data_IF_602172887595
#
_entry.id   IF_602172887595
#
_cell.length_a   1.000
_cell.length_b   1.000
_cell.length_c   1.000
_cell.angle_alpha   90.00
_cell.angle_beta   90.00
_cell.angle_gamma   90.00
#
_symmetry.space_group_name_H-M   'P 1'
#
loop_
_entity.id
_entity.type
_entity.pdbx_description
1 polymer ?
#
# COMPACT_ATOMS: atom_id res chain seq x y z
N UNK A 1 -20.97 -9.48 44.22
CA UNK A 1 -19.76 -9.54 43.91
C UNK A 1 -18.54 -9.02 44.27
N UNK A 2 -17.70 -9.57 44.78
CA UNK A 2 -16.63 -8.86 45.82
C UNK A 2 -15.83 -7.94 45.07
N UNK A 3 -15.65 -7.55 43.95
CA UNK A 3 -15.02 -6.41 42.96
C UNK A 3 -14.83 -4.94 43.67
N UNK A 4 -15.58 -5.08 44.44
CA UNK A 4 -15.05 -3.20 45.35
C UNK A 4 -14.30 -3.82 46.35
N UNK A 5 -13.63 -4.82 46.45
CA UNK A 5 -12.34 -5.28 47.33
C UNK A 5 -11.01 -4.98 46.73
N UNK A 6 -11.18 -5.49 45.59
CA UNK A 6 -9.78 -5.42 44.92
C UNK A 6 -9.00 -4.11 44.68
N UNK A 7 -7.75 -4.39 45.30
CA UNK A 7 -6.97 -2.78 44.69
C UNK A 7 -6.96 -2.37 43.42
N UNK A 8 -7.02 -1.13 43.41
CA UNK A 8 -6.75 -0.38 41.75
C UNK A 8 -5.62 -1.09 41.13
N UNK A 9 -4.54 -1.40 41.67
CA UNK A 9 -3.38 -1.59 41.14
C UNK A 9 -3.42 -3.15 40.49
N UNK A 10 -4.59 -3.76 41.01
CA UNK A 10 -4.55 -5.20 40.52
C UNK A 10 -5.34 -5.19 39.24
N UNK A 11 -6.87 -4.44 39.44
CA UNK A 11 -7.55 -3.64 38.74
C UNK A 11 -6.81 -3.60 37.15
N UNK A 12 -5.94 -2.44 37.46
CA UNK A 12 -5.42 -1.86 36.33
C UNK A 12 -4.31 -3.02 35.31
N UNK A 13 -3.71 -4.27 36.74
CA UNK A 13 -2.99 -5.26 36.13
C UNK A 13 -4.13 -6.19 35.21
N UNK A 14 -5.17 -5.72 35.57
CA UNK A 14 -6.06 -6.67 35.11
C UNK A 14 -6.84 -6.26 33.44
N UNK A 15 -6.74 -5.19 33.38
CA UNK A 15 -7.32 -4.22 32.21
C UNK A 15 -5.88 -4.37 31.04
N UNK A 16 -4.49 -4.30 31.59
CA UNK A 16 -3.66 -4.43 30.71
C UNK A 16 -3.26 -5.84 30.54
N UNK A 17 -3.41 -6.95 31.17
CA UNK A 17 -3.91 -8.43 30.19
C UNK A 17 -4.96 -8.27 28.97
N UNK A 18 -5.32 -7.66 28.77
CA UNK A 18 -6.04 -7.64 27.81
C UNK A 18 -6.00 -7.45 26.20
N UNK A 19 -5.90 -8.16 25.63
CA UNK A 19 -5.24 -8.02 24.21
C UNK A 19 -6.14 -7.25 23.14
N UNK A 20 -7.43 -6.79 23.54
CA UNK A 20 -8.81 -6.12 22.46
C UNK A 20 -9.29 -4.95 23.61
N UNK A 21 -9.05 -3.54 22.50
CA UNK A 21 -10.45 -2.73 22.88
C UNK A 21 -11.78 -3.41 23.54
N UNK A 22 -12.26 -3.82 22.88
CA UNK A 22 -13.64 -4.28 23.44
C UNK A 22 -13.62 -4.97 24.33
N UNK A 23 -12.81 -5.73 25.08
CA UNK A 23 -12.99 -6.32 26.11
C UNK A 23 -12.31 -5.24 27.26
N UNK A 24 -11.78 -4.40 27.16
CA UNK A 24 -11.09 -3.16 27.97
C UNK A 24 -12.64 -2.65 28.20
N UNK A 25 -13.58 -2.11 27.04
CA UNK A 25 -14.55 -1.78 27.02
C UNK A 25 -15.10 -1.97 27.85
N UNK A 26 -15.86 -3.73 27.67
CA UNK A 26 -17.05 -4.41 28.05
C UNK A 26 -16.61 -4.34 29.30
N UNK A 27 -15.24 -4.90 30.05
CA UNK A 27 -14.57 -5.15 31.31
C UNK A 27 -15.71 -3.69 32.27
N UNK A 28 -14.94 -2.82 31.64
CA UNK A 28 -14.98 -1.53 32.34
C UNK A 28 -16.78 -0.79 32.02
N UNK A 29 -17.52 -1.89 31.78
CA UNK A 29 -18.56 -1.26 31.49
C UNK A 29 -19.74 -2.38 32.70
N UNK A 30 -19.19 -3.38 33.10
CA UNK A 30 -19.59 -4.62 34.27
C UNK A 30 -19.72 -3.81 35.52
N UNK A 31 -18.85 -2.92 36.30
CA UNK A 31 -19.40 -2.21 36.95
C UNK A 31 -18.60 -0.67 37.71
N UNK A 32 -19.15 -0.37 38.81
CA UNK A 32 -18.99 0.69 39.05
C UNK A 32 -17.18 1.14 39.28
N UNK A 33 -16.66 0.13 40.08
CA UNK A 33 -15.48 0.31 40.35
C UNK A 33 -14.06 -0.06 39.25
N UNK A 34 -14.36 -1.03 38.64
CA UNK A 34 -13.99 -0.71 36.91
C UNK A 34 -13.89 0.11 36.25
N UNK A 35 -15.12 0.93 36.28
CA UNK A 35 -15.50 2.10 35.53
C UNK A 35 -14.62 3.57 35.73
N UNK A 36 -14.75 3.12 37.42
CA UNK A 36 -13.17 4.06 37.55
C UNK A 36 -12.10 4.04 37.81
N UNK A 37 -11.52 3.30 37.90
CA UNK A 37 -10.24 2.94 37.75
C UNK A 37 -9.55 2.74 36.12
N UNK A 38 -10.86 2.95 35.10
CA UNK A 38 -10.82 2.54 33.83
C UNK A 38 -10.66 4.39 33.46
N UNK A 39 -11.34 5.02 34.06
CA UNK A 39 -11.20 6.69 33.84
C UNK A 39 -10.23 7.00 34.04
N UNK A 40 -9.69 7.13 35.64
CA UNK A 40 -8.43 7.41 35.85
C UNK A 40 -6.92 7.12 35.11
N UNK A 41 -7.18 5.97 34.13
CA UNK A 41 -5.70 5.70 33.82
C UNK A 41 -6.45 5.29 32.10
N UNK A 42 -7.48 5.74 31.74
CA UNK A 42 -8.20 5.15 30.65
C UNK A 42 -7.03 5.16 29.22
N UNK A 43 -6.33 6.46 29.01
CA UNK A 43 -5.27 6.54 27.74
C UNK A 43 -4.68 5.35 28.20
N UNK A 44 -3.47 4.99 29.54
CA UNK A 44 -2.77 4.04 29.06
C UNK A 44 -3.34 3.10 28.90
N UNK A 45 -4.58 2.41 29.88
CA UNK A 45 -5.04 1.19 29.58
C UNK A 45 -5.39 0.66 27.83
N UNK A 46 -5.97 1.85 27.45
CA UNK A 46 -6.49 2.06 25.85
C UNK A 46 -5.34 1.80 25.09
N UNK A 47 -4.12 2.07 25.30
CA UNK A 47 -2.53 2.42 24.68
C UNK A 47 -2.28 1.01 24.46
N UNK A 48 -2.22 0.38 25.76
CA UNK A 48 -1.78 -1.13 25.71
C UNK A 48 -2.61 -1.82 24.79
N UNK A 49 -3.92 -1.74 25.04
CA UNK A 49 -5.05 -2.67 23.99
C UNK A 49 -4.60 -2.42 22.88
N UNK A 50 -4.65 -1.28 22.32
CA UNK A 50 -4.42 -0.99 21.00
C UNK A 50 -2.86 -1.51 20.69
N UNK A 51 -2.09 -1.39 21.33
CA UNK A 51 -0.61 -1.93 20.98
C UNK A 51 -1.03 -3.35 20.76
N UNK A 52 -1.49 -4.23 21.67
CA UNK A 52 -1.61 -5.52 21.51
C UNK A 52 -1.86 -5.98 20.34
N UNK A 53 -3.26 -5.35 20.21
CA UNK A 53 -4.26 -5.65 19.07
C UNK A 53 -4.00 -5.16 17.45
N UNK A 54 -3.67 -3.65 17.76
CA UNK A 54 -3.36 -2.95 16.51
C UNK A 54 -1.73 -2.74 15.67
N UNK A 55 -0.63 -2.75 16.86
CA UNK A 55 0.26 -2.43 17.31
C UNK A 55 1.44 -2.96 16.02
N UNK A 56 2.37 -2.50 15.86
CA UNK A 56 3.08 -1.46 17.05
C UNK A 56 2.58 0.13 16.56
N UNK A 57 2.13 0.41 17.72
CA UNK A 57 1.31 2.21 17.81
C UNK A 57 2.20 2.90 17.20
N UNK A 58 3.49 2.79 17.57
CA UNK A 58 4.60 3.79 17.47
C UNK A 58 5.01 3.83 15.58
N UNK A 59 4.53 2.92 14.77
CA UNK A 59 4.63 2.99 13.32
C UNK A 59 3.54 3.69 12.96
N UNK A 60 2.40 3.28 13.36
CA UNK A 60 0.63 4.01 13.48
C UNK A 60 0.99 5.82 14.03
N UNK A 61 1.75 6.20 14.94
CA UNK A 61 1.60 7.25 15.09
C UNK A 61 2.63 7.83 14.52
N UNK A 62 4.17 7.40 13.44
CA UNK A 62 4.48 7.98 12.32
C UNK A 62 3.58 8.25 11.39
N UNK A 63 2.32 8.07 10.88
CA UNK A 63 1.65 8.23 9.61
C UNK A 63 0.95 9.04 10.05
N UNK A 64 -0.01 8.99 11.27
CA UNK A 64 -1.14 10.01 11.52
C UNK A 64 -0.84 11.63 12.13
N UNK A 65 0.72 11.56 12.15
CA UNK A 65 1.65 12.86 12.48
C UNK A 65 2.31 13.16 11.60
N UNK A 66 2.44 12.39 10.13
CA UNK A 66 3.47 12.64 9.27
C UNK A 66 2.90 14.34 8.53
N UNK A 67 3.82 15.12 8.41
CA UNK A 67 3.46 16.45 8.11
C UNK A 67 4.32 16.88 7.23
N UNK A 68 4.34 18.04 6.75
CA UNK A 68 5.32 18.56 5.84
C UNK A 68 6.47 19.19 6.63
N UNK A 69 5.82 19.72 7.85
CA UNK A 69 6.72 20.99 8.49
C UNK A 69 8.16 19.52 9.06
N UNK A 70 8.21 18.89 9.28
CA UNK A 70 9.57 17.72 9.68
C UNK A 70 9.67 16.88 8.66
N UNK A 71 10.85 16.10 8.45
CA UNK A 71 11.41 15.20 7.21
C UNK A 71 10.74 13.83 7.90
N UNK A 72 10.38 13.16 6.68
CA UNK A 72 9.79 11.96 7.22
C UNK A 72 10.76 11.07 7.68
N UNK A 73 11.98 10.67 8.01
CA UNK A 73 12.81 9.86 8.59
C UNK A 73 13.31 10.51 9.88
N UNK A 74 12.49 11.64 10.35
CA UNK A 74 12.90 11.71 11.51
C UNK A 74 11.85 11.45 12.12
N UNK A 75 12.01 10.30 13.23
CA UNK A 75 10.82 10.11 14.35
C UNK A 75 10.22 11.44 15.17
N UNK A 76 8.90 10.63 15.11
CA UNK A 76 8.07 11.44 15.69
C UNK A 76 7.60 10.85 17.01
N UNK A 77 7.92 11.67 18.22
CA UNK A 77 7.61 11.57 19.72
C UNK A 77 6.57 12.40 20.13
N UNK A 78 5.11 12.08 19.97
CA UNK A 78 3.62 12.50 20.27
C UNK A 78 3.08 11.98 21.25
N UNK A 79 2.75 12.80 22.62
CA UNK A 79 1.52 12.03 23.77
C UNK A 79 0.68 11.55 23.44
N UNK A 80 -0.40 10.22 23.57
CA UNK A 80 -1.53 9.64 23.88
C UNK A 80 -2.66 10.92 24.15
N UNK A 81 -3.30 10.69 23.10
CA UNK A 81 -4.67 11.54 23.47
C UNK A 81 -6.01 10.72 23.16
N UNK A 82 -6.91 11.00 23.41
CA UNK A 82 -8.70 10.55 22.35
C UNK A 82 -8.68 11.00 21.67
N UNK A 83 -8.11 11.39 20.71
CA UNK A 83 -8.25 11.75 19.35
C UNK A 83 -6.78 10.74 18.62
N UNK A 84 -6.01 10.98 19.17
CA UNK A 84 -4.91 10.56 18.25
C UNK A 84 -4.81 8.61 18.21
N UNK A 85 -5.93 8.38 19.37
CA UNK A 85 -6.29 6.76 19.26
C UNK A 85 -7.14 6.47 18.90
N UNK A 86 -8.02 7.67 18.33
CA UNK A 86 -8.89 6.95 17.15
C UNK A 86 -8.76 7.15 15.99
N UNK A 87 -7.80 8.13 15.72
CA UNK A 87 -7.16 7.73 14.45
C UNK A 87 -6.06 6.47 14.20
N UNK A 88 -5.20 5.92 15.72
CA UNK A 88 -4.77 4.82 15.59
C UNK A 88 -5.52 3.94 15.17
N UNK A 89 -6.59 3.84 15.53
CA UNK A 89 -7.86 2.69 15.58
C UNK A 89 -8.15 3.03 14.30
N UNK A 90 -8.28 4.03 13.20
CA UNK A 90 -8.67 3.68 11.92
C UNK A 90 -7.56 3.62 11.06
N UNK A 91 -6.22 3.32 11.35
CA UNK A 91 -5.14 2.77 10.63
C UNK A 91 -5.02 1.28 10.84
N UNK A 92 -4.89 0.97 12.56
CA UNK A 92 -4.80 -0.05 13.01
C UNK A 92 -5.88 -1.24 12.24
N UNK A 93 -7.13 -0.86 12.43
CA UNK A 93 -8.10 -1.81 11.41
C UNK A 93 -8.11 -1.75 9.92
N UNK A 94 -7.51 -0.80 9.53
CA UNK A 94 -7.29 -0.90 7.45
C UNK A 94 -6.22 -1.78 7.91
N UNK A 95 -5.51 -2.07 8.56
CA UNK A 95 -3.60 -3.00 8.67
C UNK A 95 -4.36 -4.46 8.83
N UNK A 96 -5.78 -4.47 9.81
CA UNK A 96 -6.00 -5.59 10.43
C UNK A 96 -6.78 -6.18 9.33
N UNK A 97 -7.55 -5.91 8.24
CA UNK A 97 -8.24 -6.31 6.88
C UNK A 97 -7.04 -6.71 6.07
N UNK A 98 -5.94 -6.39 6.41
CA UNK A 98 -4.90 -6.94 5.34
C UNK A 98 -4.23 -8.17 5.92
N UNK A 99 -4.44 -8.57 7.28
CA UNK A 99 -4.14 -10.18 7.63
C UNK A 99 -5.22 -11.15 7.10
N UNK A 100 -6.48 -10.46 6.43
CA UNK A 100 -7.47 -11.76 5.99
C UNK A 100 -6.86 -11.88 4.41
N UNK A 101 -6.44 -10.71 3.74
CA UNK A 101 -6.32 -10.45 2.01
C UNK A 101 -4.82 -11.31 2.36
N UNK A 102 -3.58 -11.22 2.83
CA UNK A 102 -1.84 -11.56 2.49
C UNK A 102 -2.34 -12.97 1.96
N UNK A 103 -2.90 -13.99 3.22
CA UNK A 103 -2.49 -15.42 3.02
C UNK A 103 -3.15 -15.88 1.65
N UNK A 104 -4.11 -15.19 0.77
CA UNK A 104 -4.80 -15.62 -0.42
C UNK A 104 -4.21 -14.83 -1.28
N UNK A 105 -3.53 -14.09 -1.10
CA UNK A 105 -2.20 -13.08 -1.91
C UNK A 105 -0.85 -13.90 -1.92
N UNK A 106 -0.12 -14.23 -1.31
CA UNK A 106 1.43 -14.72 -0.94
C UNK A 106 1.35 -16.59 -1.46
N UNK A 107 0.73 -16.96 -0.87
CA UNK A 107 0.03 -18.48 -1.48
C UNK A 107 -1.03 -18.80 -2.37
N UNK A 108 -1.11 -17.68 -3.19
CA UNK A 108 -1.75 -17.62 -4.65
C UNK A 108 -2.31 -19.03 -5.55
N UNK A 109 -0.56 -19.68 -5.47
CA UNK A 109 -0.24 -20.37 -6.11
C UNK A 109 0.41 -21.66 -5.99
N UNK A 110 0.40 -21.48 -4.55
CA UNK A 110 0.95 -22.74 -3.57
C UNK A 110 -0.43 -22.99 -2.51
N UNK A 111 -1.19 -23.87 -2.60
CA UNK A 111 -2.12 -24.05 -1.94
C UNK A 111 -1.78 -24.52 -0.77
N UNK A 112 -0.97 -25.71 -0.91
CA UNK A 112 -0.38 -26.48 0.40
C UNK A 112 -0.06 -25.04 1.48
N UNK A 113 0.87 -24.87 1.76
CA UNK A 113 1.46 -23.31 2.10
C UNK A 113 0.16 -22.39 2.78
N UNK A 114 -0.88 -22.23 2.15
CA UNK A 114 -1.87 -21.23 2.83
C UNK A 114 -2.75 -21.68 3.86
N UNK A 115 -2.19 -20.69 4.93
CA UNK A 115 -2.75 -20.69 6.51
C UNK A 115 -2.99 -19.71 7.12
N UNK A 116 -3.70 -19.44 8.04
CA UNK A 116 -3.52 -18.23 8.71
C UNK A 116 -2.18 -17.93 9.41
N UNK A 117 -2.08 -16.80 9.34
CA UNK A 117 -0.76 -15.43 10.01
C UNK A 117 -0.58 -16.27 11.57
N UNK A 118 0.61 -16.55 12.08
CA UNK A 118 0.37 -16.36 13.76
C UNK A 118 0.20 -15.15 14.09
N UNK A 119 0.19 -14.96 16.10
CA UNK A 119 -0.07 -13.15 16.05
C UNK A 119 1.66 -12.68 16.01
N UNK A 120 3.10 -13.54 15.71
CA UNK A 120 3.84 -12.65 15.57
C UNK A 120 3.96 -12.19 13.96
N UNK A 121 3.40 -13.10 12.85
CA UNK A 121 3.43 -12.78 11.41
C UNK A 121 2.15 -11.69 11.44
N UNK A 122 1.42 -11.84 12.46
CA UNK A 122 0.25 -10.01 12.17
C UNK A 122 0.98 -9.36 12.52
N UNK A 123 1.59 -9.30 13.47
CA UNK A 123 2.79 -8.40 13.82
C UNK A 123 3.60 -7.26 13.40
N UNK A 124 3.95 -8.33 12.40
CA UNK A 124 5.22 -8.09 11.42
C UNK A 124 4.55 -7.73 9.99
N UNK A 125 3.48 -8.16 9.65
CA UNK A 125 2.63 -7.47 8.82
C UNK A 125 1.95 -6.44 8.93
N UNK A 126 1.35 -5.85 10.02
CA UNK A 126 0.50 -4.68 10.52
C UNK A 126 2.03 -3.62 10.17
N UNK A 127 2.99 -3.95 11.07
CA UNK A 127 4.23 -3.16 10.91
C UNK A 127 5.02 -2.50 9.63
N UNK A 128 5.08 -3.75 8.61
CA UNK A 128 4.96 -3.75 7.08
C UNK A 128 3.94 -2.80 6.62
N UNK A 129 3.14 -3.25 6.39
CA UNK A 129 1.96 -2.18 6.10
C UNK A 129 1.87 -0.56 6.80
N UNK A 130 2.28 -0.20 7.55
CA UNK A 130 2.24 0.75 8.49
C UNK A 130 3.62 1.32 7.71
N UNK A 131 4.38 1.01 7.69
CA UNK A 131 5.87 1.35 6.58
C UNK A 131 5.79 1.87 5.74
N UNK A 132 5.19 0.89 5.06
CA UNK A 132 4.53 1.15 3.32
C UNK A 132 4.08 2.29 3.51
N UNK A 133 3.06 2.17 4.17
CA UNK A 133 1.93 3.92 4.03
C UNK A 133 2.65 4.49 4.28
N UNK A 134 3.44 4.60 5.92
CA UNK A 134 4.29 5.97 6.23
C UNK A 134 5.33 6.44 4.80
N UNK A 135 5.50 5.85 3.93
CA UNK A 135 6.58 5.92 2.52
C UNK A 135 5.38 6.31 1.60
N UNK A 136 4.19 6.24 1.35
CA UNK A 136 2.99 6.44 0.87
C UNK A 136 2.73 8.34 1.04
N UNK A 137 2.48 8.39 2.28
CA UNK A 137 2.01 9.52 3.00
C UNK A 137 2.98 10.65 2.97
N UNK A 138 4.57 10.45 2.98
CA UNK A 138 5.43 10.80 3.16
C UNK A 138 5.83 11.53 1.36
N UNK A 139 5.78 10.54 0.62
CA UNK A 139 6.20 11.03 -1.04
C UNK A 139 5.15 10.66 -1.94
N UNK A 140 3.82 10.43 -1.76
CA UNK A 140 3.10 10.38 -2.95
C UNK A 140 2.12 11.34 -2.88
N UNK A 141 2.56 12.75 -2.88
CA UNK A 141 2.00 13.97 -2.73
C UNK A 141 2.55 15.17 -4.10
N UNK A 142 1.70 16.20 -3.87
CA UNK A 142 2.08 17.49 -4.79
C UNK A 142 3.50 17.43 -4.97
N UNK A 143 4.35 18.08 -3.89
CA UNK A 143 5.52 18.46 -3.87
C UNK A 143 6.64 17.04 -4.73
N UNK A 144 6.39 15.91 -4.88
CA UNK A 144 6.63 15.08 -5.28
C UNK A 144 6.20 14.64 -6.98
N UNK A 145 5.96 15.56 -7.80
CA UNK A 145 5.79 15.46 -9.07
C UNK A 145 5.96 14.45 -9.82
N UNK A 146 5.66 14.28 -10.41
CA UNK A 146 6.33 12.81 -11.59
C UNK A 146 8.12 13.25 -12.31
N UNK A 147 7.87 14.54 -12.85
CA UNK A 147 9.20 14.74 -13.31
C UNK A 147 10.51 14.86 -12.66
N UNK A 148 9.69 15.08 -10.86
CA UNK A 148 11.27 15.07 -9.95
C UNK A 148 11.92 13.27 -9.38
N UNK A 149 10.22 12.26 -10.08
CA UNK A 149 11.12 11.30 -9.70
C UNK A 149 12.51 10.49 -9.50
N UNK A 150 13.41 10.70 -10.17
CA UNK A 150 14.22 10.38 -10.54
C UNK A 150 15.68 11.47 -9.92
N UNK A 151 15.21 12.35 -9.69
CA UNK A 151 15.97 13.56 -9.05
C UNK A 151 17.23 12.94 -8.37
N UNK A 152 18.44 12.73 -8.32
CA UNK A 152 19.43 12.41 -7.36
C UNK A 152 18.95 12.56 -5.68
N UNK A 153 18.90 13.89 -5.60
CA UNK A 153 18.20 14.60 -4.39
C UNK A 153 16.80 13.84 -3.73
N UNK A 154 15.86 13.87 -4.81
CA UNK A 154 14.90 13.41 -4.27
C UNK A 154 14.68 12.00 -3.91
N UNK A 155 15.51 11.24 -4.79
CA UNK A 155 15.66 9.72 -4.78
C UNK A 155 16.52 9.49 -2.93
N UNK A 156 17.41 10.22 -3.03
CA UNK A 156 18.09 10.51 -1.94
C UNK A 156 17.12 10.60 -0.25
N UNK A 157 16.37 11.84 -0.35
CA UNK A 157 15.34 12.26 0.90
C UNK A 157 14.16 11.13 1.02
N UNK A 158 13.81 9.98 0.05
CA UNK A 158 13.24 9.12 0.09
C UNK A 158 13.76 7.77 0.64
N UNK A 159 15.57 7.57 0.30
CA UNK A 159 16.16 6.52 0.60
C UNK A 159 16.36 7.22 2.42
N UNK A 160 16.44 8.32 2.63
CA UNK A 160 16.69 8.77 3.98
C UNK A 160 15.53 7.86 5.32
N UNK A 161 14.56 8.16 4.14
CA UNK A 161 13.09 7.31 5.14
C UNK A 161 13.74 5.34 5.35
N UNK A 162 14.07 4.81 4.34
CA UNK A 162 14.43 3.45 4.10
C UNK A 162 15.60 3.23 4.35
N UNK A 163 16.54 3.87 4.95
CA UNK A 163 17.62 3.94 5.84
C UNK A 163 17.52 3.49 7.54
N UNK A 164 16.38 3.72 7.64
CA UNK A 164 16.20 4.04 9.47
C UNK A 164 15.60 1.96 9.42
N UNK A 165 15.28 1.10 8.67
CA UNK A 165 14.55 -0.19 8.59
C UNK A 165 16.40 -0.83 8.42
N UNK A 166 15.99 -2.03 9.00
CA UNK A 166 16.98 -3.49 8.67
C UNK A 166 16.70 -3.70 7.37
N UNK A 167 17.36 -4.79 6.83
CA UNK A 167 17.31 -5.46 5.41
C UNK A 167 16.23 -6.08 5.71
N UNK A 168 15.77 -6.69 6.98
CA UNK A 168 14.91 -7.56 7.15
C UNK A 168 13.54 -7.14 7.43
N UNK A 169 13.81 -6.11 7.80
CA UNK A 169 12.18 -4.92 7.88
C UNK A 169 11.88 -4.67 6.09
N UNK A 170 12.87 -4.13 5.84
CA UNK A 170 12.61 -3.54 4.31
C UNK A 170 12.49 -5.02 3.28
N UNK A 171 12.42 -6.01 3.64
CA UNK A 171 12.10 -7.18 3.04
C UNK A 171 10.80 -7.48 3.16
N UNK A 172 10.08 -7.27 4.53
CA UNK A 172 9.00 -7.70 5.25
C UNK A 172 8.02 -6.32 4.09
N UNK A 173 8.41 -4.82 4.20
CA UNK A 173 7.88 -3.94 3.57
C UNK A 173 7.81 -4.28 2.18
N UNK A 174 8.98 -4.95 1.08
CA UNK A 174 8.69 -5.22 0.19
C UNK A 174 7.60 -6.90 -0.59
N UNK A 175 7.75 -7.38 0.16
CA UNK A 175 6.57 -8.33 0.29
C UNK A 175 5.03 -7.97 0.34
N UNK A 176 4.58 -6.80 1.43
CA UNK A 176 3.55 -6.58 1.53
C UNK A 176 3.40 -5.47 0.53
N UNK A 177 4.18 -4.86 -0.45
CA UNK A 177 4.69 -4.24 -1.76
C UNK A 177 3.92 -4.47 -2.64
N UNK A 178 4.32 -5.82 -2.71
CA UNK A 178 4.37 -7.14 -3.77
C UNK A 178 1.89 -7.58 -3.67
N UNK A 179 2.22 -7.67 -2.22
CA UNK A 179 0.34 -7.70 -2.05
C UNK A 179 -0.18 -6.74 -2.85
N UNK A 180 0.17 -5.77 -2.18
CA UNK A 180 -0.70 -4.61 -2.51
C UNK A 180 -0.92 -4.01 -3.89
N UNK A 181 0.28 -4.46 -4.81
CA UNK A 181 0.39 -4.41 -6.06
C UNK A 181 0.10 -5.77 -6.91
N UNK A 182 -0.20 -6.72 -6.00
CA UNK A 182 -1.50 -7.68 -6.83
C UNK A 182 -3.03 -7.62 -6.88
N UNK A 183 -2.84 -6.91 -5.45
CA UNK A 183 -4.42 -6.46 -5.63
C UNK A 183 -4.91 -5.31 -6.29
N UNK A 184 -4.10 -4.15 -6.33
CA UNK A 184 -4.10 -3.44 -7.69
C UNK A 184 -4.02 -3.89 -9.06
N UNK A 185 -3.49 -4.44 -9.88
CA UNK A 185 -2.98 -5.31 -10.61
C UNK A 185 -4.44 -6.32 -10.96
N UNK A 186 -4.89 -6.89 -9.93
CA UNK A 186 -6.09 -7.97 -10.48
C UNK A 186 -7.57 -6.81 -9.87
N UNK A 187 -7.63 -6.18 -9.15
CA UNK A 187 -9.26 -5.53 -8.61
C UNK A 187 -9.59 -4.87 -8.76
N UNK A 188 -8.38 -3.46 -9.16
CA UNK A 188 -8.85 -2.29 -9.16
C UNK A 188 -8.23 -1.70 -10.39
N UNK A 189 -7.16 -1.58 -10.81
CA UNK A 189 -6.62 -1.02 -12.46
C UNK A 189 -5.93 -2.68 -12.97
N UNK A 190 -6.30 -3.39 -13.33
CA UNK A 190 -6.03 -4.35 -14.38
C UNK A 190 -5.69 -3.94 -15.36
N UNK A 191 -4.41 -4.11 -16.21
CA UNK A 191 -3.79 -3.96 -17.41
C UNK A 191 -4.76 -4.73 -18.52
N UNK A 192 -4.59 -4.47 -19.90
CA UNK A 192 -5.41 -4.97 -21.01
C UNK A 192 -4.61 -6.58 -21.06
N UNK A 193 -3.39 -6.32 -21.19
CA UNK A 193 -2.69 -7.50 -20.95
C UNK A 193 -2.89 -8.23 -20.00
N UNK A 194 -3.42 -8.37 -18.73
CA UNK A 194 -3.97 -9.00 -17.54
C UNK A 194 -5.37 -9.44 -18.08
N UNK A 195 -6.31 -8.83 -18.30
CA UNK A 195 -7.40 -8.97 -18.67
C UNK A 195 -7.60 -10.30 -19.94
N UNK A 196 -6.47 -9.72 -20.68
CA UNK A 196 -6.51 -10.74 -21.63
C UNK A 196 -6.07 -12.34 -21.54
N UNK A 197 -4.91 -12.36 -20.43
CA UNK A 197 -4.57 -13.48 -19.57
C UNK A 197 -5.84 -14.29 -18.99
N UNK A 198 -6.14 -13.43 -18.06
CA UNK A 198 -7.75 -13.92 -17.47
C UNK A 198 -9.21 -14.29 -18.55
N UNK A 199 -9.15 -14.03 -19.38
CA UNK A 199 -9.96 -14.42 -20.46
C UNK A 199 -9.99 -15.35 -20.96
N UNK A 200 -8.60 -15.63 -21.64
CA UNK A 200 -8.17 -16.89 -22.20
C UNK A 200 -7.86 -18.15 -21.05
N UNK A 201 -7.47 -17.46 -19.82
CA UNK A 201 -7.86 -18.73 -18.86
C UNK A 201 -8.87 -19.17 -18.54
N UNK A 202 -10.47 -18.66 -18.53
CA UNK A 202 -11.36 -18.69 -18.36
C UNK A 202 -12.28 -19.56 -19.35
N UNK A 203 -11.50 -18.86 -20.36
CA UNK A 203 -12.42 -19.46 -22.38
C UNK A 203 -11.35 -20.02 -23.19
N UNK A 204 -10.35 -21.52 -23.08
CA UNK A 204 -9.13 -21.56 -23.59
C UNK A 204 -9.85 -21.88 -25.09
N UNK A 205 -11.03 -22.50 -25.32
CA UNK A 205 -11.71 -22.74 -26.85
C UNK A 205 -12.12 -21.70 -27.29
N UNK A 206 -11.96 -20.39 -26.78
CA UNK A 206 -12.77 -19.31 -27.04
C UNK A 206 -11.79 -18.69 -28.21
N UNK A 207 -11.88 -18.45 -29.82
CA UNK A 207 -11.74 -17.66 -31.07
C UNK A 207 -11.76 -16.62 -30.94
N UNK A 208 -12.44 -16.05 -29.43
CA UNK A 208 -12.94 -14.76 -29.61
C UNK A 208 -11.60 -13.71 -29.03
N UNK A 209 -11.06 -12.47 -30.00
CA UNK A 209 -9.68 -12.23 -29.09
C UNK A 209 -10.44 -10.91 -28.68
N UNK A 210 -10.78 -10.29 -27.02
CA UNK A 210 -10.67 -9.10 -26.73
C UNK A 210 -10.13 -7.76 -27.77
N UNK A 211 -11.15 -7.09 -28.09
CA UNK A 211 -10.40 -5.68 -28.79
C UNK A 211 -10.75 -4.85 -27.98
N UNK A 212 -9.40 -4.68 -26.77
CA UNK A 212 -9.31 -3.11 -26.66
C UNK A 212 -8.63 -2.10 -27.82
N UNK A 213 -9.76 -1.03 -27.57
CA UNK A 213 -9.53 0.44 -28.22
C UNK A 213 -8.55 0.13 -29.20
N UNK A 214 -8.85 -0.25 -30.79
CA UNK A 214 -7.99 -0.22 -31.80
C UNK A 214 -6.83 0.21 -32.43
N UNK A 215 -7.98 2.17 -32.07
CA UNK A 215 -7.06 2.97 -32.40
C UNK A 215 -5.74 3.60 -31.59
N UNK A 216 -5.39 2.98 -30.94
CA UNK A 216 -4.20 3.34 -29.95
C UNK A 216 -3.33 2.34 -29.59
N UNK A 217 -3.05 1.39 -30.25
CA UNK A 217 -1.70 0.26 -30.38
C UNK A 217 -0.68 0.41 -31.45
N UNK A 218 -0.88 1.58 -32.31
CA UNK A 218 -0.12 1.76 -33.52
C UNK A 218 1.45 2.35 -32.51
N UNK A 219 1.98 1.67 -32.52
CA UNK A 219 3.40 2.73 -32.94
C UNK A 219 3.30 4.36 -33.22
N UNK A 220 4.07 5.20 -32.62
CA UNK A 220 4.09 5.85 -33.84
C UNK A 220 4.71 6.40 -35.19
N UNK A 221 4.22 6.96 -35.77
CA UNK A 221 4.20 7.06 -37.31
C UNK A 221 5.83 7.12 -37.51
N UNK A 222 7.05 6.53 -38.19
CA UNK A 222 8.37 6.95 -37.80
C UNK A 222 8.85 8.15 -38.34
N UNK A 223 8.97 8.82 -37.59
CA UNK A 223 9.71 10.35 -37.72
C UNK A 223 9.88 10.81 -39.07
N UNK A 224 9.65 11.29 -39.77
CA UNK A 224 10.47 11.63 -40.77
C UNK A 224 11.63 12.49 -40.39
N UNK A 225 12.60 12.32 -39.71
CA UNK A 225 14.13 12.60 -39.83
C UNK A 225 15.10 11.59 -40.32
N UNK A 226 14.61 11.30 -41.69
CA UNK A 226 15.59 10.63 -42.70
C UNK A 226 16.35 11.81 -43.39
N UNK A 227 17.55 12.48 -42.57
CA UNK A 227 18.69 13.70 -42.60
C UNK A 227 19.12 14.27 -41.81
N UNK A 228 19.84 13.38 -41.14
CA UNK A 228 20.97 14.14 -40.60
C UNK A 228 21.94 13.04 -39.47
N UNK A 229 23.27 12.88 -40.00
CA UNK A 229 24.15 11.28 -39.42
C UNK A 229 24.76 12.11 -38.05
N UNK A 230 25.04 11.42 -37.02
CA UNK A 230 26.15 11.28 -36.51
C UNK A 230 25.32 11.82 -34.84
N UNK A 231 26.08 11.32 -34.00
CA UNK A 231 26.32 11.51 -32.99
C UNK A 231 25.21 11.31 -31.69
N UNK A 232 25.75 11.36 -30.67
CA UNK A 232 24.84 10.76 -29.21
C UNK A 232 23.99 11.73 -28.65
N UNK A 233 23.32 11.10 -27.51
CA UNK A 233 22.69 12.52 -26.93
C UNK A 233 20.96 12.74 -27.32
N UNK A 234 19.95 11.59 -26.34
CA UNK A 234 19.58 12.55 -25.05
C UNK A 234 19.02 13.92 -25.21
N UNK A 235 17.50 13.76 -24.40
CA UNK A 235 16.86 14.98 -24.25
C UNK A 235 16.34 16.04 -25.85
N UNK A 236 15.05 15.76 -25.92
CA UNK A 236 14.12 16.26 -26.55
C UNK A 236 12.61 16.42 -25.82
N UNK A 237 12.67 17.19 -24.59
CA UNK A 237 11.08 17.48 -24.65
C UNK A 237 10.54 19.23 -25.15
N UNK A 238 9.31 18.18 -25.86
CA UNK A 238 8.54 18.68 -26.82
C UNK A 238 7.33 19.29 -26.07
N UNK A 239 7.02 20.33 -25.99
CA UNK A 239 5.38 20.87 -25.64
C UNK A 239 4.27 20.67 -26.15
N UNK A 240 4.39 20.59 -27.93
CA UNK A 240 3.58 20.52 -28.81
C UNK A 240 2.85 19.28 -28.73
N UNK A 241 3.72 18.28 -28.94
CA UNK A 241 3.51 17.20 -28.65
C UNK A 241 2.61 16.70 -27.75
N UNK A 242 2.88 17.16 -26.39
CA UNK A 242 1.88 16.89 -24.84
C UNK A 242 0.63 17.22 -25.02
N UNK A 243 0.16 18.51 -25.76
CA UNK A 243 -1.24 18.42 -26.32
C UNK A 243 -2.04 18.09 -26.91
N UNK A 244 -1.73 17.56 -28.23
CA UNK A 244 -2.17 16.17 -28.92
C UNK A 244 -2.48 14.91 -28.12
N UNK A 245 -1.29 14.55 -27.40
CA UNK A 245 -1.18 13.21 -26.94
C UNK A 245 -2.44 13.25 -25.66
N UNK A 246 -2.78 14.20 -24.88
CA UNK A 246 -3.40 14.78 -23.79
C UNK A 246 -4.79 14.64 -24.45
N UNK A 247 -5.32 15.20 -25.22
CA UNK A 247 -6.62 14.77 -25.81
C UNK A 247 -6.93 13.54 -26.45
N UNK A 248 -5.85 13.06 -26.85
CA UNK A 248 -5.78 11.24 -27.16
C UNK A 248 -5.92 10.39 -26.15
N UNK A 249 -5.09 10.74 -24.58
CA UNK A 249 -5.27 9.98 -23.46
C UNK A 249 -6.46 10.29 -22.74
N UNK A 250 -7.23 11.37 -22.84
CA UNK A 250 -8.83 11.39 -22.09
C UNK A 250 -9.58 10.91 -22.90
N UNK A 251 -9.32 10.36 -24.32
CA UNK A 251 -10.69 9.46 -24.97
C UNK A 251 -9.96 7.80 -25.07
N UNK A 252 -8.55 7.77 -24.43
CA UNK A 252 -8.50 6.24 -23.47
C UNK A 252 -9.14 6.04 -22.42
N UNK A 253 -9.31 6.90 -21.53
CA UNK A 253 -10.75 6.58 -20.35
C UNK A 253 -12.05 6.87 -20.17
N UNK A 254 -12.19 7.08 -21.77
CA UNK A 254 -13.77 7.04 -21.83
C UNK A 254 -14.11 5.26 -21.81
N UNK A 255 -15.06 5.32 -21.12
CA UNK A 255 -15.85 3.89 -21.82
C UNK A 255 -16.70 3.82 -22.55
N UNK A 256 -16.29 2.54 -22.89
CA UNK A 256 -16.83 2.14 -24.16
C UNK A 256 -18.41 1.96 -24.56
N UNK A 257 -19.09 2.66 -25.73
CA UNK A 257 -20.57 2.59 -24.99
C UNK A 257 -21.37 1.23 -24.85
N UNK A 258 -21.00 0.32 -24.77
CA UNK A 258 -21.29 -1.17 -24.21
C UNK A 258 -20.26 -2.00 -23.13
N UNK A 259 -19.75 -1.41 -22.14
CA UNK A 259 -18.85 -1.85 -21.23
C UNK A 259 -19.89 -2.87 -20.23
N UNK A 260 -18.74 -4.19 -20.44
CA UNK A 260 -18.94 -5.36 -19.59
C UNK A 260 -18.06 -5.39 -19.01
N UNK A 261 -18.64 -5.74 -17.59
CA UNK A 261 -17.09 -5.49 -16.42
C UNK A 261 -16.14 -7.17 -16.45
N UNK A 262 -14.60 -6.43 -16.34
CA UNK A 262 -13.70 -7.82 -17.02
C UNK A 262 -13.25 -8.10 -18.22
N UNK A 263 -14.13 -7.03 -19.30
CA UNK A 263 -13.90 -6.74 -21.03
C UNK A 263 -12.76 -5.89 -21.12
N UNK A 264 -12.34 -4.86 -20.64
CA UNK A 264 -11.51 -3.43 -20.78
C UNK A 264 -10.30 -2.89 -19.34
N UNK A 265 -9.48 -3.05 -19.76
CA UNK A 265 -8.17 -2.40 -18.45
C UNK A 265 -8.08 -0.85 -18.67
N UNK A 266 -7.01 -0.53 -18.18
CA UNK A 266 -6.89 0.44 -17.44
C UNK A 266 -5.92 1.09 -18.55
N UNK A 267 -5.02 0.48 -19.61
CA UNK A 267 -4.10 0.31 -20.30
C UNK A 267 -2.84 0.14 -19.79
N UNK A 268 -1.91 0.05 -20.15
CA UNK A 268 -0.47 -0.55 -19.45
C UNK A 268 0.11 1.14 -19.01
N UNK A 269 -0.12 1.76 -19.29
CA UNK A 269 0.05 3.86 -18.93
C UNK A 269 0.19 4.16 -17.58
N UNK A 270 -1.27 3.10 -17.15
CA UNK A 270 -2.06 3.57 -15.81
C UNK A 270 -1.02 2.78 -14.80
N UNK A 271 -0.28 3.39 -13.28
CA UNK A 271 -0.37 2.62 -12.00
C UNK A 271 -0.73 3.11 -11.21
N UNK A 272 -1.23 2.57 -10.64
CA UNK A 272 -1.93 2.67 -9.37
C UNK A 272 -1.35 2.65 -7.93
N UNK A 273 -0.08 2.16 -8.11
CA UNK A 273 0.86 2.37 -7.12
C UNK A 273 0.87 2.70 -6.14
N UNK A 274 0.60 4.23 -5.89
CA UNK A 274 0.36 5.29 -5.26
C UNK A 274 -0.55 5.42 -4.05
N UNK A 275 -1.35 4.43 -4.15
CA UNK A 275 -2.88 4.36 -3.56
C UNK A 275 -2.48 4.04 -2.54
N UNK A 276 -2.40 4.55 -1.24
CA UNK A 276 -2.30 3.95 0.30
C UNK A 276 -3.18 2.62 0.49
N UNK A 277 -3.00 1.90 1.42
CA UNK A 277 -3.40 0.79 1.53
C UNK A 277 -4.83 0.95 2.50
N UNK A 278 -5.34 1.90 2.81
CA UNK A 278 -6.57 2.09 2.86
C UNK A 278 -7.47 2.95 1.78
N UNK A 279 -6.93 3.17 0.75
CA UNK A 279 -7.62 3.64 -0.28
C UNK A 279 -7.82 2.22 -1.32
N UNK A 280 -6.77 1.25 -1.36
CA UNK A 280 -6.66 -0.15 -1.89
C UNK A 280 -8.03 -0.86 -1.28
N UNK A 281 -8.00 -0.81 -0.23
CA UNK A 281 -9.12 -1.75 0.14
C UNK A 281 -10.20 -1.32 -0.13
N UNK A 282 -10.72 0.37 0.10
CA UNK A 282 -11.84 1.25 0.18
C UNK A 282 -12.21 0.45 -1.32
N UNK A 283 -11.58 0.94 -2.39
CA UNK A 283 -11.95 0.59 -3.68
C UNK A 283 -11.82 -0.60 -4.04
N UNK A 284 -11.20 -1.72 -4.05
CA UNK A 284 -11.40 -3.32 -3.61
C UNK A 284 -13.09 -3.85 -3.75
N UNK A 285 -13.49 -3.09 -2.29
CA UNK A 285 -14.73 -3.62 -1.64
C UNK A 285 -15.70 -2.95 -2.51
N UNK A 286 -15.72 -1.56 -2.76
CA UNK A 286 -16.84 -0.35 -3.25
C UNK A 286 -16.42 -0.20 -4.36
N UNK A 287 -15.40 -0.40 -5.51
CA UNK A 287 -15.30 -0.11 -6.50
C UNK A 287 -15.16 -0.94 -7.40
N UNK A 288 -15.86 -1.85 -8.05
CA UNK A 288 -15.64 -3.28 -8.85
C UNK A 288 -15.67 -2.73 -9.97
N UNK A 289 -16.39 -1.44 -10.66
CA UNK A 289 -16.15 -0.91 -11.97
C UNK A 289 -15.44 0.29 -12.10
N UNK A 290 -14.70 0.40 -13.36
CA UNK A 290 -13.71 1.07 -13.79
C UNK A 290 -14.01 2.76 -13.64
N UNK A 291 -15.37 2.61 -14.23
CA UNK A 291 -16.13 4.01 -13.67
C UNK A 291 -16.08 4.28 -12.19
N UNK A 292 -16.33 3.58 -11.79
CA UNK A 292 -16.67 3.61 -10.31
C UNK A 292 -15.17 3.98 -9.44
N UNK A 293 -13.81 3.77 -9.83
CA UNK A 293 -12.85 4.12 -9.95
C UNK A 293 -12.22 5.25 -9.87
N UNK A 294 -12.24 5.54 -11.54
CA UNK A 294 -12.30 6.98 -12.16
C UNK A 294 -13.25 8.64 -11.71
N UNK A 295 -14.15 7.68 -11.13
CA UNK A 295 -15.50 8.51 -10.36
C UNK A 295 -14.79 9.31 -9.10
N UNK A 296 -14.33 8.10 -8.18
CA UNK A 296 -13.57 8.18 -6.98
C UNK A 296 -12.46 8.98 -7.08
N UNK A 297 -11.73 8.45 -8.07
CA UNK A 297 -10.44 9.07 -8.07
C UNK A 297 -10.39 10.85 -8.30
N UNK A 298 -11.22 10.62 -9.05
CA UNK A 298 -11.18 12.08 -9.49
C UNK A 298 -11.88 13.14 -8.31
N UNK A 299 -12.88 12.71 -7.29
CA UNK A 299 -13.36 13.23 -6.15
C UNK A 299 -12.60 13.10 -5.48
N UNK A 300 -11.91 12.33 -4.70
CA UNK A 300 -11.21 11.91 -3.71
C UNK A 300 -9.32 12.12 -3.51
N UNK A 301 -9.06 12.30 -5.28
CA UNK A 301 -7.81 12.93 -5.66
C UNK A 301 -7.59 13.39 -6.28
N UNK A 302 -6.97 14.68 -5.58
CA UNK A 302 -6.33 16.31 -6.31
C UNK A 302 -5.47 15.54 -7.68
N UNK A 303 -6.10 15.63 -8.70
CA UNK A 303 -5.72 15.69 -10.44
C UNK A 303 -5.66 14.65 -10.25
N UNK A 304 -6.67 13.58 -9.88
CA UNK A 304 -7.89 12.30 -10.46
C UNK A 304 -6.69 11.07 -10.89
N UNK A 305 -7.49 10.78 -11.98
CA UNK A 305 -6.71 9.75 -12.95
C UNK A 305 -4.77 10.01 -13.15
N UNK A 306 -5.44 11.58 -13.71
CA UNK A 306 -3.66 12.28 -14.46
C UNK A 306 -2.59 11.91 -13.46
N UNK A 307 -3.00 11.74 -12.15
CA UNK A 307 -1.64 11.43 -11.22
C UNK A 307 -1.25 10.17 -11.21
N UNK A 308 -1.74 9.60 -11.70
CA UNK A 308 -1.23 7.82 -12.21
C UNK A 308 -0.65 7.50 -13.73
N UNK A 309 -0.69 8.63 -14.44
CA UNK A 309 -0.58 8.43 -15.62
C UNK A 309 1.26 8.35 -15.70
N UNK A 310 1.95 6.98 -15.79
CA UNK A 310 3.35 7.15 -15.96
C UNK A 310 4.14 7.58 -15.25
N UNK A 311 3.57 7.32 -13.87
CA UNK A 311 3.92 8.16 -12.97
C UNK A 311 5.29 7.33 -12.16
N UNK A 312 5.29 5.33 -12.80
CA UNK A 312 6.30 5.20 -12.22
C UNK A 312 6.10 4.18 -10.79
N UNK A 313 6.63 3.63 -10.36
CA UNK A 313 6.79 2.85 -9.32
C UNK A 313 8.16 3.33 -8.75
N UNK A 314 7.95 4.03 -7.62
CA UNK A 314 8.94 4.89 -6.69
C UNK A 314 9.57 4.13 -5.41
N UNK A 315 8.84 3.32 -4.91
CA UNK A 315 9.19 2.39 -3.42
C UNK A 315 10.00 1.38 -3.85
N UNK A 316 10.13 0.64 -4.43
CA UNK A 316 10.40 -0.69 -5.04
C UNK A 316 12.05 0.16 -5.88
N UNK A 317 12.02 1.46 -6.51
CA UNK A 317 13.40 1.75 -7.03
C UNK A 317 13.94 2.20 -6.11
N UNK A 318 13.53 3.00 -4.50
CA UNK A 318 14.13 3.80 -4.03
C UNK A 318 14.69 2.39 -3.09
N UNK A 319 14.06 1.51 -2.73
CA UNK A 319 14.31 0.15 -2.36
C UNK A 319 15.97 -0.26 -2.80
N UNK A 320 15.37 -0.50 -3.64
CA UNK A 320 16.90 -1.17 -4.79
C UNK A 320 17.83 0.20 -4.69
N UNK A 321 17.71 1.17 -4.52
CA UNK A 321 18.85 2.14 -4.32
C UNK A 321 19.44 1.92 -2.51
N UNK A 322 18.93 1.69 -1.81
CA UNK A 322 19.15 1.60 -0.50
C UNK A 322 19.96 0.06 -0.23
N UNK A 323 19.44 -0.88 -1.03
CA UNK A 323 19.96 -2.24 -0.79
C UNK A 323 21.13 -2.03 -1.77
N UNK A 324 21.34 -1.71 -2.95
CA UNK A 324 22.76 -1.46 -3.31
C UNK A 324 23.57 -0.85 -2.83
N UNK A 325 23.55 0.20 -1.54
CA UNK A 325 24.30 1.34 -0.77
C UNK A 325 25.02 0.18 0.00
N UNK A 326 23.95 -0.73 0.70
CA UNK A 326 24.33 -1.64 2.12
C UNK A 326 25.47 -2.89 1.03
N UNK A 327 25.42 -3.11 -0.09
CA UNK A 327 26.41 -3.88 -0.78
C UNK A 327 25.43 -4.96 -1.13
N UNK A 328 23.90 -4.75 -0.96
CA UNK A 328 23.37 -6.41 -1.62
C UNK A 328 22.71 -6.07 -3.18
N UNK A 329 22.10 -7.04 -3.52
CA UNK A 329 21.51 -7.46 -4.79
C UNK A 329 19.96 -7.07 -4.75
N UNK A 330 19.38 -6.59 -5.28
CA UNK A 330 18.04 -6.40 -5.09
C UNK A 330 17.22 -7.17 -5.78
N UNK A 331 17.35 -8.35 -7.03
CA UNK A 331 16.86 -9.05 -7.57
C UNK A 331 17.08 -9.87 -6.46
N UNK A 332 18.29 -10.80 -6.15
CA UNK A 332 18.17 -11.09 -4.97
C UNK A 332 17.18 -11.64 -3.74
N UNK A 333 17.14 -10.52 -3.25
CA UNK A 333 16.10 -10.00 -2.16
C UNK A 333 14.58 -10.08 -2.83
N UNK A 334 14.05 -9.81 -3.97
CA UNK A 334 12.92 -10.42 -4.47
C UNK A 334 12.70 -11.78 -4.59
N UNK A 335 14.33 -12.41 -5.57
CA UNK A 335 13.50 -14.05 -5.13
C UNK A 335 13.80 -14.76 -3.74
N UNK A 336 14.35 -14.35 -3.00
CA UNK A 336 14.44 -15.00 -1.20
C UNK A 336 12.83 -14.50 -0.75
N UNK A 337 12.13 -13.12 -0.96
CA UNK A 337 10.85 -12.99 -0.68
C UNK A 337 9.58 -13.76 -1.32
N UNK A 338 10.02 -13.96 -2.95
CA UNK A 338 8.92 -14.51 -3.77
C UNK A 338 8.71 -16.02 -2.97
N UNK A 339 10.50 -17.08 -2.83
CA UNK A 339 10.38 -17.68 -2.34
C UNK A 339 9.97 -18.46 -0.72
N UNK A 340 9.95 -17.05 0.56
CA UNK A 340 9.40 -17.06 1.25
C UNK A 340 10.61 -17.63 2.27
N UNK A 341 12.14 -17.21 1.75
CA UNK A 341 13.22 -17.18 3.09
C UNK A 341 13.02 -15.92 3.77
N UNK A 342 12.61 -14.92 3.18
CA UNK A 342 12.27 -13.24 3.52
C UNK A 342 11.27 -13.07 3.46
N UNK A 343 10.57 -11.59 4.11
CA UNK A 343 9.53 -11.04 4.08
C UNK A 343 8.34 -11.60 5.39
N UNK A 344 7.45 -11.46 5.31
CA UNK A 344 6.26 -11.32 6.41
C UNK A 344 6.39 -12.54 7.39
N UNK A 345 6.06 -13.88 6.09
CA UNK A 345 5.89 -14.79 6.74
C UNK A 345 6.41 -16.18 5.84
N UNK A 346 7.75 -16.25 6.79
CA UNK A 346 9.00 -17.01 6.18
C UNK A 346 8.72 -18.83 6.83
N UNK A 347 9.24 -19.27 5.64
CA UNK A 347 9.44 -20.48 5.95
C UNK A 347 10.24 -20.95 6.97
N UNK A 348 9.82 -21.93 8.22
CA UNK A 348 10.97 -22.09 8.96
C UNK A 348 11.65 -23.25 8.40
N UNK A 349 12.82 -23.15 9.00
CA UNK A 349 14.20 -23.73 8.31
C UNK A 349 13.43 -24.73 8.78
N UNK A 350 13.92 -26.28 8.69
CA UNK A 350 13.56 -27.47 8.67
C UNK A 350 14.95 -27.72 10.00
N UNK A 351 14.74 -27.99 10.97
CA UNK A 351 15.67 -27.49 12.24
C UNK A 351 16.41 -29.04 12.47
#
# INVERSE_FOLDING_TARGET
MFFDILPNEIVTHVFHSLSDISSVLALASTCHHFHDVYQKQKLSILTQAADAELGPIDDIVQIVTQNTSQPAHIHRNVPMSDALLKDVWRVGKVAQQWEDVYPFKKWKNDYSARRLLTPAERYTLRRAIYRVWLFSAAFHTRQYIRTSRNLPHIVHERALLLHNFSTVELSEMLDVHCILKDVIANNICPSNGKIRQKFHKRYPESNHQLLFNIHLNYPPPPNPSWQAGGGDGWFNSSLITSAKYHQTHMSRLQPSRFHEPGSEGWGDDINMSKLDPGQILFLKHRAPLKQQVDMWLRTSLEGGVEWFVNNGETFSETLGFVIRQRGGDMEALRDAVAEGEMGVAVLEAEM
#
